data_IF_020623555014
#
_entry.id   IF_020623555014
#
_cell.length_a   1.000
_cell.length_b   1.000
_cell.length_c   1.000
_cell.angle_alpha   90.00
_cell.angle_beta   90.00
_cell.angle_gamma   90.00
#
_symmetry.space_group_name_H-M   'P 1'
#
loop_
_entity.id
_entity.type
_entity.pdbx_description
1 polymer ?
#
# COMPACT_ATOMS: atom_id res chain seq x y z
N UNK A 1 20.50 -0.26 2.08
CA UNK A 1 19.95 -0.02 0.29
C UNK A 1 18.90 0.69 0.38
N UNK A 2 19.36 2.57 0.46
CA UNK A 2 18.80 3.02 0.21
C UNK A 2 17.40 3.65 -0.64
N UNK A 3 18.06 2.64 -2.13
CA UNK A 3 16.65 2.10 -3.02
C UNK A 3 15.62 1.61 -2.73
N UNK A 4 15.67 0.38 -1.93
CA UNK A 4 14.87 -0.37 -0.98
C UNK A 4 13.38 0.35 -0.35
N UNK A 5 14.06 1.18 0.28
CA UNK A 5 13.37 1.79 1.08
C UNK A 5 12.77 2.94 0.73
N UNK A 6 12.97 3.42 -0.58
CA UNK A 6 12.58 4.63 -1.39
C UNK A 6 11.74 4.17 -2.17
N UNK A 7 11.98 2.69 -2.86
CA UNK A 7 11.25 2.24 -3.71
C UNK A 7 9.56 1.53 -3.21
N UNK A 8 9.92 0.95 -1.85
CA UNK A 8 8.88 0.41 -0.82
C UNK A 8 7.72 1.37 -0.86
N UNK A 9 8.18 2.79 -0.17
CA UNK A 9 7.64 3.57 0.12
C UNK A 9 6.67 4.33 -0.94
N UNK A 10 7.25 4.19 -1.96
CA UNK A 10 6.46 4.78 -2.94
C UNK A 10 5.48 4.08 -4.03
N UNK A 11 5.85 3.07 -3.88
CA UNK A 11 5.13 1.80 -4.29
C UNK A 11 3.72 1.28 -3.36
N UNK A 12 3.83 1.59 -1.98
CA UNK A 12 2.99 0.96 -1.14
C UNK A 12 2.06 2.57 -0.93
N UNK A 13 2.23 3.57 -1.02
CA UNK A 13 1.79 4.81 -1.04
C UNK A 13 1.05 4.96 -2.22
N UNK A 14 1.41 4.67 -4.00
CA UNK A 14 0.84 4.40 -5.19
C UNK A 14 -0.33 2.98 -4.34
N UNK A 15 -0.09 2.23 -4.24
CA UNK A 15 -1.41 0.76 -3.82
C UNK A 15 -2.62 1.46 -3.45
N UNK A 16 -1.98 1.91 -2.16
CA UNK A 16 -3.15 2.76 -0.98
C UNK A 16 -3.90 3.64 -1.30
N UNK A 17 -3.31 4.49 -2.40
CA UNK A 17 -3.91 5.61 -3.00
C UNK A 17 -5.19 4.56 -4.38
N UNK A 18 -4.38 3.84 -5.16
CA UNK A 18 -5.71 3.11 -6.08
C UNK A 18 -6.69 2.10 -5.26
N UNK A 19 -6.48 1.82 -4.02
CA UNK A 19 -6.94 1.23 -3.52
C UNK A 19 -8.03 1.08 -2.55
N UNK A 20 -7.66 2.47 -2.06
CA UNK A 20 -8.43 3.12 -1.52
C UNK A 20 -9.72 4.12 -2.28
N UNK A 21 -9.09 4.53 -3.58
CA UNK A 21 -9.96 5.23 -4.41
C UNK A 21 -10.97 4.03 -5.22
N UNK A 22 -10.54 2.87 -5.13
CA UNK A 22 -11.40 2.10 -6.35
C UNK A 22 -12.62 0.95 -4.64
N UNK A 23 -12.24 1.19 -3.39
CA UNK A 23 -12.64 1.13 -2.29
C UNK A 23 -13.87 2.28 -2.34
N UNK A 24 -13.70 3.35 -2.47
CA UNK A 24 -14.89 4.24 -2.81
C UNK A 24 -15.36 4.54 -3.67
N UNK A 25 -14.93 4.16 -4.26
CA UNK A 25 -15.59 3.86 -5.80
C UNK A 25 -17.24 2.80 -5.59
N UNK A 26 -16.62 1.50 -5.20
CA UNK A 26 -17.07 0.06 -5.14
C UNK A 26 -18.14 0.22 -3.64
N UNK A 27 -17.61 0.78 -2.89
CA UNK A 27 -18.64 1.38 -2.17
C UNK A 27 -19.92 1.90 -2.53
N UNK A 28 -19.42 3.42 -3.50
CA UNK A 28 -20.70 3.83 -4.03
C UNK A 28 -22.04 3.24 -4.83
N UNK A 29 -20.92 1.83 -5.53
CA UNK A 29 -21.55 1.12 -6.43
C UNK A 29 -22.53 -0.04 -6.11
N UNK A 30 -22.31 -0.19 -4.65
CA UNK A 30 -22.88 -0.88 -3.81
C UNK A 30 -22.22 -2.61 -4.43
N UNK A 31 -21.31 -2.42 -5.34
CA UNK A 31 -20.73 -3.66 -5.43
C UNK A 31 -19.70 -4.38 -4.24
N UNK A 32 -19.35 -5.40 -3.75
CA UNK A 32 -18.01 -6.01 -3.43
C UNK A 32 -16.57 -6.19 -4.24
N UNK A 33 -15.92 -5.19 -4.62
CA UNK A 33 -14.70 -5.23 -4.73
C UNK A 33 -14.06 -5.78 -3.71
N UNK A 34 -13.55 -7.60 -3.76
CA UNK A 34 -12.67 -8.07 -3.39
C UNK A 34 -11.52 -7.80 -3.55
N UNK A 35 -11.32 -7.46 -4.61
CA UNK A 35 -9.88 -7.20 -5.29
C UNK A 35 -9.19 -5.89 -4.53
N UNK A 36 -9.98 -4.72 -4.30
CA UNK A 36 -9.71 -3.68 -3.93
C UNK A 36 -9.23 -3.80 -2.22
N UNK A 37 -10.17 -4.77 -1.89
CA UNK A 37 -9.11 -5.48 -0.23
C UNK A 37 -8.34 -5.51 -0.31
N UNK A 38 -8.00 -6.68 -1.71
CA UNK A 38 -6.50 -7.39 -1.62
C UNK A 38 -5.11 -6.28 -2.14
N UNK A 39 -5.39 -5.10 -3.09
CA UNK A 39 -4.72 -4.16 -3.09
C UNK A 39 -4.22 -3.15 -2.32
N UNK A 40 -5.77 -2.61 -1.22
CA UNK A 40 -5.14 -2.22 0.07
C UNK A 40 -4.08 -2.97 0.90
N UNK A 41 -4.40 -4.13 1.09
CA UNK A 41 -3.22 -5.45 1.75
C UNK A 41 -2.48 -5.49 1.28
N UNK A 42 -2.31 -5.64 -0.20
CA UNK A 42 -1.02 -4.89 -0.45
C UNK A 42 0.35 -3.93 -0.22
N UNK A 43 -0.69 -2.97 -0.69
CA UNK A 43 -0.15 -1.51 0.02
C UNK A 43 0.44 -1.26 1.31
N UNK A 44 -0.41 -1.43 2.59
CA UNK A 44 0.05 -1.71 3.77
C UNK A 44 1.08 -2.51 3.98
N UNK A 45 1.43 -3.86 3.40
CA UNK A 45 2.48 -5.05 3.48
C UNK A 45 4.05 -4.46 2.81
N UNK A 46 3.79 -3.30 1.65
CA UNK A 46 4.78 -2.68 1.58
C UNK A 46 5.00 -1.60 2.09
N UNK A 47 4.15 -1.12 2.67
CA UNK A 47 4.76 -0.13 3.90
C UNK A 47 5.43 -0.30 5.17
N UNK A 48 4.94 -1.52 5.69
CA UNK A 48 5.42 -2.14 6.86
C UNK A 48 6.67 -2.70 6.49
N UNK A 49 7.27 -3.32 5.33
CA UNK A 49 8.35 -3.77 4.94
C UNK A 49 9.36 -2.31 4.67
N UNK A 50 8.88 -1.63 4.01
CA UNK A 50 9.22 -0.18 4.00
C UNK A 50 10.13 0.64 5.14
N UNK A 51 9.17 0.23 6.39
CA UNK A 51 9.37 0.96 7.53
C UNK A 51 10.28 0.07 8.55
N UNK A 52 10.09 -1.45 8.40
CA UNK A 52 11.17 -2.54 9.16
C UNK A 52 12.21 -1.58 8.54
N UNK A 53 12.39 -1.93 6.89
CA UNK A 53 13.73 -1.72 6.37
C UNK A 53 14.43 -0.61 6.97
N UNK A 54 13.44 0.72 6.76
CA UNK A 54 14.10 1.95 7.25
C UNK A 54 14.55 2.21 8.83
N UNK A 55 13.60 1.47 9.43
CA UNK A 55 14.71 1.11 11.08
C UNK A 55 15.58 1.17 11.08
N UNK A 56 15.35 -0.39 10.37
CA UNK A 56 17.34 -1.64 10.45
C UNK A 56 18.33 -0.13 9.60
N UNK A 57 17.71 0.79 8.81
CA UNK A 57 19.16 1.45 8.21
C UNK A 57 19.36 2.85 9.30
N UNK A 58 18.95 2.69 10.16
CA UNK A 58 18.47 3.73 11.41
C UNK A 58 19.38 3.78 12.62
N UNK A 59 18.95 1.98 12.82
CA UNK A 59 19.39 1.91 14.15
C UNK A 59 20.30 0.45 14.01
#
# INVERSE_FOLDING_TARGET
MKIGIILGTILGVLLLIIGGTAFFIAKRRGTRCKWCLWVSLAGVCALITAGANALRFFM
#
